data_IF_420930519121
#
_entry.id   IF_420930519121
#
_cell.length_a   1.000
_cell.length_b   1.000
_cell.length_c   1.000
_cell.angle_alpha   90.00
_cell.angle_beta   90.00
_cell.angle_gamma   90.00
#
_symmetry.space_group_name_H-M   'P 1'
#
loop_
_entity.id
_entity.type
_entity.pdbx_description
1 polymer ?
#
# COMPACT_ATOMS: atom_id res chain seq x y z
N UNK A 1 46.70 59.80 37.03
CA UNK A 1 46.20 58.24 37.25
C UNK A 1 45.45 57.53 36.34
N UNK A 2 45.88 56.30 35.88
CA UNK A 2 44.65 55.67 35.13
C UNK A 2 44.08 54.35 35.13
N UNK A 3 42.50 54.98 34.54
CA UNK A 3 42.00 53.76 34.61
C UNK A 3 41.99 53.05 33.38
N UNK A 4 41.83 51.83 33.86
CA UNK A 4 42.43 50.20 33.29
C UNK A 4 40.98 49.92 32.55
N UNK A 5 40.35 49.57 31.27
CA UNK A 5 39.80 49.02 30.64
C UNK A 5 39.39 47.14 31.20
N UNK A 6 38.18 46.89 31.70
CA UNK A 6 38.57 45.41 32.04
C UNK A 6 38.18 44.35 30.65
N UNK A 7 38.86 43.55 30.81
CA UNK A 7 39.24 42.72 29.83
C UNK A 7 38.18 41.04 29.33
N UNK A 8 37.83 41.42 28.15
CA UNK A 8 36.90 39.95 27.92
C UNK A 8 38.03 38.60 28.22
N UNK A 9 37.46 37.55 29.30
CA UNK A 9 37.57 36.01 29.23
C UNK A 9 37.05 35.28 27.45
N UNK A 10 38.12 34.61 27.46
CA UNK A 10 37.49 33.83 26.08
C UNK A 10 36.86 32.42 26.61
N UNK A 11 36.07 31.59 26.57
CA UNK A 11 35.79 30.47 26.90
C UNK A 11 36.39 29.26 26.06
N UNK A 12 37.39 28.20 26.33
CA UNK A 12 37.75 27.36 25.52
C UNK A 12 36.87 26.25 24.75
N UNK A 13 37.24 26.24 23.23
CA UNK A 13 36.12 25.47 22.98
C UNK A 13 36.67 23.53 23.83
N UNK A 14 35.58 22.59 23.80
CA UNK A 14 36.09 21.34 23.94
C UNK A 14 35.91 20.51 22.61
N UNK A 15 36.59 19.69 22.44
CA UNK A 15 36.76 18.96 21.38
C UNK A 15 36.10 17.45 21.91
N UNK A 16 34.74 16.58 21.25
CA UNK A 16 34.69 15.58 21.81
C UNK A 16 35.65 14.43 21.53
N UNK A 17 34.73 13.69 22.65
CA UNK A 17 35.29 12.01 22.68
C UNK A 17 34.99 11.45 22.00
N UNK A 18 35.90 10.28 21.80
CA UNK A 18 35.48 9.07 21.17
C UNK A 18 35.69 7.94 22.21
N UNK A 19 34.73 7.33 22.00
CA UNK A 19 34.74 5.95 22.79
C UNK A 19 34.64 4.67 22.05
N UNK A 20 35.82 3.71 22.25
CA UNK A 20 35.68 2.41 21.49
C UNK A 20 34.83 2.08 21.42
N UNK A 21 34.39 0.54 20.62
CA UNK A 21 33.14 0.00 20.77
C UNK A 21 33.81 -1.63 21.02
N UNK A 22 33.22 -2.75 21.08
CA UNK A 22 33.22 -4.18 21.51
C UNK A 22 33.24 -4.61 23.27
N UNK A 23 33.29 -5.74 23.76
CA UNK A 23 32.86 -6.95 22.74
C UNK A 23 31.73 -8.05 23.19
N UNK A 24 30.56 -7.56 22.77
CA UNK A 24 29.24 -8.03 23.26
C UNK A 24 28.89 -8.98 21.77
N UNK A 25 29.12 -9.48 20.39
CA UNK A 25 28.87 -9.93 19.40
C UNK A 25 29.35 -11.63 19.17
N UNK A 26 30.47 -11.58 19.85
CA UNK A 26 31.71 -13.56 19.33
C UNK A 26 30.49 -14.35 21.00
N UNK A 27 29.78 -14.17 21.74
CA UNK A 27 29.09 -15.05 22.71
C UNK A 27 27.88 -15.71 21.81
N UNK A 28 27.09 -14.72 21.45
CA UNK A 28 26.11 -14.60 20.64
C UNK A 28 26.08 -16.28 19.11
N UNK A 29 27.47 -16.13 18.78
CA UNK A 29 27.70 -16.44 17.50
C UNK A 29 27.42 -18.30 17.67
N UNK A 30 28.37 -18.42 18.70
CA UNK A 30 28.51 -19.79 19.55
C UNK A 30 26.90 -20.74 20.10
N UNK A 31 26.21 -20.14 20.05
CA UNK A 31 24.90 -20.87 20.92
C UNK A 31 24.13 -21.10 19.33
N UNK A 32 24.40 -20.22 18.21
CA UNK A 32 23.67 -20.88 17.31
C UNK A 32 24.14 -22.08 16.41
N UNK A 33 25.47 -22.00 16.30
CA UNK A 33 25.93 -23.60 15.87
C UNK A 33 25.63 -24.92 16.55
N UNK A 34 25.41 -24.84 17.62
CA UNK A 34 24.83 -26.18 18.40
C UNK A 34 23.76 -26.55 17.86
N UNK A 35 22.48 -25.78 17.84
CA UNK A 35 21.30 -26.09 16.95
C UNK A 35 21.23 -26.49 15.64
N UNK A 36 22.26 -26.01 14.63
CA UNK A 36 22.07 -26.55 13.46
C UNK A 36 22.64 -27.81 13.16
N UNK A 37 23.05 -28.81 14.26
CA UNK A 37 24.13 -29.90 14.10
C UNK A 37 22.68 -31.06 14.63
N UNK A 38 21.56 -30.62 15.57
CA UNK A 38 20.71 -31.66 15.71
C UNK A 38 20.04 -32.28 14.51
N UNK A 39 19.34 -30.86 14.00
CA UNK A 39 18.20 -31.12 13.22
C UNK A 39 18.30 -31.99 11.72
N UNK A 40 19.80 -32.40 11.35
CA UNK A 40 20.16 -33.05 9.81
C UNK A 40 19.58 -34.52 9.62
N UNK A 41 19.12 -35.39 10.65
CA UNK A 41 19.23 -36.80 10.71
C UNK A 41 18.16 -37.37 10.69
N UNK A 42 17.08 -36.14 10.58
CA UNK A 42 15.74 -36.95 10.37
C UNK A 42 14.87 -37.05 9.05
N UNK A 43 15.08 -36.77 8.20
CA UNK A 43 14.30 -36.64 6.98
C UNK A 43 15.03 -37.74 5.33
N UNK A 44 15.01 -38.91 5.22
CA UNK A 44 15.15 -39.73 4.39
C UNK A 44 13.84 -40.61 4.14
N UNK A 45 13.79 -41.49 2.96
CA UNK A 45 13.01 -42.03 2.98
C UNK A 45 11.44 -41.77 2.29
N UNK A 46 10.69 -41.76 1.86
CA UNK A 46 10.67 -42.96 0.10
C UNK A 46 9.59 -42.90 -0.76
N UNK A 47 9.46 -43.30 -1.69
CA UNK A 47 8.79 -42.95 -3.03
C UNK A 47 7.40 -43.97 -3.37
N UNK A 48 6.69 -42.72 -4.36
CA UNK A 48 6.15 -43.13 -5.75
C UNK A 48 5.49 -44.24 -5.64
N UNK A 49 4.05 -44.48 -6.83
CA UNK A 49 3.73 -45.77 -7.56
C UNK A 49 3.01 -45.06 -8.92
N UNK A 50 2.43 -45.23 -9.88
CA UNK A 50 1.78 -44.79 -11.35
C UNK A 50 0.67 -45.40 -11.23
N UNK A 51 0.44 -45.06 -12.80
CA UNK A 51 -1.25 -45.22 -13.48
C UNK A 51 -1.91 -46.53 -13.98
N UNK A 52 -2.74 -46.63 -14.58
CA UNK A 52 -3.23 -47.04 -15.56
C UNK A 52 -4.18 -47.09 -16.70
N UNK A 53 -4.34 -47.42 -17.67
CA UNK A 53 -4.25 -47.34 -19.20
C UNK A 53 -5.86 -47.77 -19.76
N UNK A 54 -6.16 -47.12 -20.99
CA UNK A 54 -7.53 -47.50 -21.73
C UNK A 54 -8.73 -47.22 -21.83
N UNK A 55 -9.64 -47.17 -22.67
CA UNK A 55 -9.59 -47.50 -24.31
C UNK A 55 -11.19 -47.25 -24.35
N UNK A 56 -11.85 -47.10 -26.06
CA UNK A 56 -10.99 -47.10 -27.31
C UNK A 56 -11.70 -46.53 -28.17
N UNK A 57 -11.89 -46.56 -29.73
CA UNK A 57 -12.51 -46.26 -30.95
C UNK A 57 -13.96 -46.59 -31.02
N UNK A 58 -14.80 -45.83 -32.09
CA UNK A 58 -15.11 -46.48 -33.53
C UNK A 58 -15.72 -44.63 -33.94
N UNK A 59 -16.09 -45.57 -35.54
CA UNK A 59 -16.54 -44.37 -36.68
C UNK A 59 -17.88 -44.94 -36.93
N UNK A 60 -18.75 -43.61 -37.48
CA UNK A 60 -19.33 -43.81 -39.32
C UNK A 60 -20.59 -42.93 -39.28
N UNK A 61 -20.38 -42.07 -40.32
CA UNK A 61 -21.52 -41.57 -41.03
C UNK A 61 -22.77 -41.66 -41.18
N UNK A 62 -22.96 -39.97 -41.41
CA UNK A 62 -24.25 -39.39 -42.38
C UNK A 62 -25.51 -40.05 -42.17
N UNK A 63 -26.36 -38.86 -42.71
CA UNK A 63 -27.56 -39.55 -43.33
C UNK A 63 -28.21 -38.04 -43.65
N UNK A 64 -29.34 -37.92 -44.61
CA UNK A 64 -29.80 -36.47 -45.01
C UNK A 64 -30.97 -36.40 -44.96
N UNK A 65 -31.96 -34.94 -45.76
CA UNK A 65 -32.92 -34.56 -46.20
C UNK A 65 -34.29 -34.43 -45.15
N UNK A 66 -35.19 -33.32 -45.49
CA UNK A 66 -35.14 -32.17 -46.08
C UNK A 66 -36.07 -30.80 -45.65
N UNK A 67 -35.66 -30.08 -46.23
CA UNK A 67 -35.97 -28.66 -45.79
C UNK A 67 -37.57 -28.36 -45.72
N UNK A 68 -38.17 -27.89 -44.59
CA UNK A 68 -39.79 -26.87 -45.40
C UNK A 68 -39.82 -25.11 -44.97
N UNK A 69 -40.53 -24.73 -46.37
CA UNK A 69 -40.63 -23.19 -46.69
C UNK A 69 -42.20 -23.12 -45.41
N UNK A 70 -41.65 -21.41 -45.47
CA UNK A 70 -42.67 -20.79 -45.11
C UNK A 70 -42.49 -19.05 -45.39
N UNK A 71 -43.66 -18.78 -46.24
CA UNK A 71 -43.79 -17.81 -47.38
C UNK A 71 -43.79 -16.61 -45.55
N UNK A 72 -43.07 -15.09 -46.04
CA UNK A 72 -43.03 -14.29 -45.59
C UNK A 72 -44.10 -13.18 -45.45
N UNK A 73 -44.60 -13.08 -43.86
CA UNK A 73 -45.69 -11.96 -43.84
C UNK A 73 -45.01 -10.40 -44.01
N UNK A 74 -45.80 -8.92 -44.40
CA UNK A 74 -45.41 -7.82 -44.66
C UNK A 74 -44.48 -7.28 -43.90
N UNK A 75 -43.43 -6.91 -43.89
CA UNK A 75 -42.80 -6.33 -42.85
C UNK A 75 -43.55 -4.39 -42.62
N UNK A 76 -44.37 -4.43 -41.52
CA UNK A 76 -44.56 -2.88 -40.64
C UNK A 76 -43.14 -2.59 -40.97
N UNK A 77 -42.84 -0.97 -41.72
CA UNK A 77 -41.49 -0.48 -41.39
C UNK A 77 -41.35 0.46 -40.01
N UNK A 78 -41.21 -0.59 -38.63
CA UNK A 78 -40.82 -0.25 -37.64
C UNK A 78 -39.05 0.44 -37.98
N UNK A 79 -39.36 1.63 -37.27
CA UNK A 79 -37.92 2.62 -37.06
C UNK A 79 -37.23 1.63 -36.23
N UNK A 80 -36.77 1.24 -36.52
CA UNK A 80 -35.41 0.23 -35.55
C UNK A 80 -35.19 1.42 -34.43
N UNK A 81 -35.25 0.49 -32.93
CA UNK A 81 -34.86 1.63 -31.84
C UNK A 81 -33.54 1.96 -32.38
N UNK A 82 -32.82 3.23 -32.17
CA UNK A 82 -31.36 3.82 -32.35
C UNK A 82 -31.06 3.00 -31.02
N UNK A 83 -30.16 2.30 -31.24
CA UNK A 83 -29.73 1.66 -30.41
C UNK A 83 -28.40 2.53 -29.52
N UNK A 84 -29.01 3.34 -28.38
CA UNK A 84 -28.49 4.08 -27.64
C UNK A 84 -26.80 3.26 -27.66
N UNK A 85 -26.09 3.66 -27.49
CA UNK A 85 -24.53 3.29 -26.42
C UNK A 85 -24.49 2.97 -25.50
N UNK A 86 -24.22 1.87 -25.09
CA UNK A 86 -24.33 1.45 -23.52
C UNK A 86 -23.55 2.55 -22.68
N UNK A 87 -24.33 3.40 -21.85
CA UNK A 87 -23.64 4.19 -20.71
C UNK A 87 -22.95 3.42 -19.99
N UNK A 88 -21.40 4.61 -20.30
CA UNK A 88 -20.28 4.32 -19.18
C UNK A 88 -20.34 3.91 -18.29
N UNK A 89 -19.62 3.11 -17.79
CA UNK A 89 -19.22 2.71 -16.35
C UNK A 89 -18.45 3.84 -15.53
N UNK A 90 -18.78 3.59 -14.38
CA UNK A 90 -17.84 4.92 -13.74
C UNK A 90 -18.12 5.10 -12.46
N UNK A 91 -16.63 4.67 -11.79
CA UNK A 91 -16.33 4.29 -10.53
C UNK A 91 -15.02 4.71 -10.12
N UNK A 92 -14.63 4.35 -8.66
CA UNK A 92 -13.88 5.63 -7.96
C UNK A 92 -12.70 4.36 -7.24
N UNK A 93 -11.22 4.23 -7.41
CA UNK A 93 -10.43 3.98 -6.68
C UNK A 93 -10.16 5.27 -5.78
N UNK A 94 -9.53 4.47 -4.81
CA UNK A 94 -9.01 5.24 -3.86
C UNK A 94 -8.25 4.95 -2.42
N UNK A 95 -7.08 5.64 -2.07
CA UNK A 95 -6.47 5.08 -1.50
C UNK A 95 -5.87 5.96 -0.21
N UNK A 96 -4.84 6.10 0.61
CA UNK A 96 -4.62 6.72 2.17
C UNK A 96 -3.43 5.87 2.45
N UNK A 97 -2.53 7.10 3.17
CA UNK A 97 -1.40 6.34 3.56
C UNK A 97 -1.07 5.93 4.29
N UNK A 98 0.09 5.35 4.94
CA UNK A 98 0.53 4.25 5.80
C UNK A 98 -0.33 4.11 7.25
N UNK A 99 -0.24 2.98 7.46
CA UNK A 99 -1.07 3.03 8.79
C UNK A 99 -0.36 2.15 9.58
N UNK A 100 0.60 2.92 10.26
CA UNK A 100 1.92 2.62 11.05
C UNK A 100 1.43 2.64 12.82
N UNK A 101 1.30 1.55 13.29
CA UNK A 101 0.67 1.46 14.42
C UNK A 101 1.28 1.26 15.98
N UNK A 102 2.16 2.50 16.19
CA UNK A 102 2.59 3.18 17.16
C UNK A 102 1.92 2.74 18.16
N UNK A 103 2.80 1.91 19.76
CA UNK A 103 2.11 2.23 20.57
C UNK A 103 0.86 3.13 21.04
N UNK A 104 1.67 4.22 20.71
CA UNK A 104 -0.01 5.32 21.21
C UNK A 104 -1.14 5.50 20.44
N UNK A 105 -1.10 4.31 19.43
CA UNK A 105 -1.83 4.70 18.41
C UNK A 105 -3.04 3.58 18.71
N UNK A 106 -2.42 2.23 18.88
CA UNK A 106 -3.26 1.10 19.36
C UNK A 106 -3.84 1.41 21.05
N UNK A 107 -2.80 2.51 21.74
CA UNK A 107 -3.78 3.09 23.19
C UNK A 107 -4.80 3.44 23.01
N UNK A 108 -4.95 4.50 22.07
CA UNK A 108 -5.84 5.40 22.14
C UNK A 108 -7.31 4.93 21.21
N UNK A 109 -7.57 3.90 20.86
CA UNK A 109 -8.23 2.85 20.90
C UNK A 109 -8.74 2.17 21.44
N UNK A 110 -8.30 1.79 22.62
CA UNK A 110 -8.71 1.10 23.93
C UNK A 110 -10.06 1.33 24.22
N UNK A 111 -10.84 0.13 24.49
CA UNK A 111 -12.04 0.17 25.25
C UNK A 111 -11.94 -0.96 26.22
N UNK A 112 -13.07 -0.60 27.45
CA UNK A 112 -12.68 -0.81 28.49
C UNK A 112 -13.83 -1.34 29.21
N UNK A 113 -14.04 -2.50 29.73
CA UNK A 113 -15.26 -2.91 30.75
C UNK A 113 -14.55 -3.44 32.41
N UNK A 114 -15.00 -3.20 33.40
CA UNK A 114 -14.90 -3.21 34.57
C UNK A 114 -13.52 -2.71 34.91
N UNK A 115 -13.01 -1.88 34.72
CA UNK A 115 -11.53 -1.00 34.38
C UNK A 115 -9.96 -1.86 33.40
N UNK A 116 -10.65 -2.85 32.86
CA UNK A 116 -9.67 -3.61 32.52
C UNK A 116 -9.93 -3.36 30.52
N UNK A 117 -8.97 -3.22 29.85
CA UNK A 117 -9.04 -3.55 28.16
C UNK A 117 -9.40 -4.66 27.77
N UNK A 118 -11.13 -4.52 27.24
CA UNK A 118 -11.64 -5.60 26.83
C UNK A 118 -11.63 -5.86 25.34
N UNK A 119 -11.73 -4.41 24.52
CA UNK A 119 -11.39 -4.72 23.21
C UNK A 119 -10.81 -3.63 22.85
N UNK A 120 -10.73 -3.28 21.42
CA UNK A 120 -10.25 -1.78 20.48
C UNK A 120 -11.21 -1.89 19.97
N UNK A 121 -11.44 -0.28 19.75
CA UNK A 121 -12.30 0.40 18.73
C UNK A 121 -11.92 1.44 18.17
N UNK A 122 -10.81 1.23 16.72
CA UNK A 122 -10.55 2.26 16.10
C UNK A 122 -11.64 2.61 14.74
N UNK A 123 -12.66 2.94 15.07
CA UNK A 123 -13.78 3.06 14.36
C UNK A 123 -13.77 4.77 14.28
N UNK A 124 -13.96 5.56 15.41
CA UNK A 124 -13.46 7.09 15.54
C UNK A 124 -12.01 7.78 15.03
N UNK A 125 -11.21 6.43 14.74
CA UNK A 125 -10.08 7.25 14.03
C UNK A 125 -10.37 7.89 12.69
N UNK A 126 -11.29 7.37 12.25
CA UNK A 126 -11.34 7.31 10.82
C UNK A 126 -12.47 8.12 10.37
N UNK A 127 -13.40 8.54 11.22
CA UNK A 127 -14.68 9.00 11.18
C UNK A 127 -14.34 10.37 10.29
N UNK A 128 -14.04 11.06 10.24
CA UNK A 128 -13.71 12.39 9.44
C UNK A 128 -13.06 12.16 7.75
N UNK A 129 -12.35 10.89 7.69
CA UNK A 129 -12.11 10.97 6.40
C UNK A 129 -13.48 9.54 5.60
N UNK A 130 -14.43 9.17 6.31
CA UNK A 130 -15.09 8.35 5.78
C UNK A 130 -15.88 8.60 4.59
N UNK A 131 -16.60 10.03 4.74
CA UNK A 131 -17.27 10.56 3.41
C UNK A 131 -16.02 10.52 1.76
N UNK A 132 -14.77 10.58 2.30
CA UNK A 132 -13.97 10.48 1.22
C UNK A 132 -13.76 9.37 0.81
N UNK A 133 -14.01 8.10 1.25
CA UNK A 133 -13.60 6.74 1.12
C UNK A 133 -14.83 5.66 0.72
N UNK A 134 -15.91 6.15 1.83
CA UNK A 134 -17.08 4.76 1.70
C UNK A 134 -17.89 4.27 0.50
N UNK A 135 -18.25 5.42 -0.33
CA UNK A 135 -18.16 5.34 -2.11
C UNK A 135 -17.56 4.90 -3.24
N UNK A 136 -16.63 4.53 -2.65
CA UNK A 136 -15.31 4.11 -3.79
C UNK A 136 -15.61 2.67 -3.91
N UNK A 137 -15.48 1.96 -5.12
CA UNK A 137 -15.59 0.64 -5.60
C UNK A 137 -14.49 -0.29 -5.05
N UNK A 138 -12.99 0.40 -5.19
CA UNK A 138 -11.94 -0.27 -4.83
C UNK A 138 -11.45 1.03 -3.69
N UNK A 139 -11.21 0.79 -2.67
CA UNK A 139 -10.89 1.33 -1.40
C UNK A 139 -9.58 0.79 -0.51
N UNK A 140 -8.05 1.30 -0.89
CA UNK A 140 -6.90 0.89 -0.33
C UNK A 140 -6.54 1.17 0.75
N UNK A 141 -5.94 0.33 1.89
CA UNK A 141 -4.68 1.08 2.61
C UNK A 141 -3.69 -0.09 2.82
N UNK A 142 -2.93 0.59 3.27
CA UNK A 142 -1.44 0.19 3.54
C UNK A 142 -0.83 -0.19 5.15
N UNK A 143 -1.15 -1.45 5.54
CA UNK A 143 -1.06 -2.24 6.72
C UNK A 143 0.40 -2.55 7.43
N UNK A 144 1.04 -0.85 7.75
CA UNK A 144 2.36 -1.17 8.10
C UNK A 144 2.60 -1.33 9.37
N UNK A 145 2.00 -2.84 9.64
CA UNK A 145 2.22 -3.65 11.01
C UNK A 145 1.94 -4.88 10.49
N UNK A 146 2.47 -6.17 11.90
CA UNK A 146 1.38 -7.25 11.92
C UNK A 146 0.54 -7.23 12.70
N UNK A 147 -0.67 -8.25 12.27
CA UNK A 147 -1.68 -8.47 13.18
C UNK A 147 -1.24 -9.81 13.86
N UNK A 148 0.17 -10.13 14.59
CA UNK A 148 -0.09 -11.11 15.35
C UNK A 148 -0.02 -11.36 16.66
N UNK A 149 -1.39 -10.90 17.09
CA UNK A 149 -1.91 -11.16 18.42
C UNK A 149 -1.02 -10.37 19.58
N UNK A 150 -1.82 -10.30 20.75
CA UNK A 150 -0.70 -10.06 22.08
C UNK A 150 0.34 -10.61 22.55
N UNK A 151 1.56 -10.33 23.03
CA UNK A 151 1.14 -8.78 23.54
C UNK A 151 2.27 -7.89 22.66
N UNK A 152 0.59 -6.56 22.72
CA UNK A 152 0.74 -5.98 20.96
C UNK A 152 2.00 -4.92 21.25
N UNK A 153 2.70 -4.32 20.50
CA UNK A 153 3.77 -3.74 20.57
C UNK A 153 3.66 -3.27 19.44
N UNK A 154 4.53 -1.70 19.13
CA UNK A 154 4.89 -0.35 18.26
C UNK A 154 6.65 -0.75 18.21
N UNK A 155 7.28 0.34 17.34
CA UNK A 155 8.19 0.39 17.22
C UNK A 155 9.49 -0.06 18.49
N UNK A 156 10.45 -1.18 17.53
CA UNK A 156 10.91 -1.19 16.01
C UNK A 156 10.13 -2.91 15.61
N UNK A 157 9.17 -3.29 16.50
CA UNK A 157 8.68 -4.99 15.82
C UNK A 157 7.25 -4.68 15.97
N UNK A 158 6.60 -3.92 14.96
CA UNK A 158 5.35 -3.92 15.14
C UNK A 158 3.97 -5.29 15.92
N UNK A 159 2.84 -5.11 16.53
CA UNK A 159 1.66 -6.10 16.36
C UNK A 159 0.70 -5.37 17.31
N UNK A 160 -0.14 -5.14 15.94
CA UNK A 160 -1.25 -4.47 16.60
C UNK A 160 -2.73 -5.03 17.00
N UNK A 161 -3.68 -4.84 17.40
CA UNK A 161 -4.75 -5.43 17.77
C UNK A 161 -6.01 -5.63 15.84
N UNK A 162 -6.41 -6.53 16.25
CA UNK A 162 -6.92 -6.94 15.27
C UNK A 162 -8.28 -6.16 14.69
N UNK A 163 -9.02 -5.90 15.61
CA UNK A 163 -9.66 -4.49 15.36
C UNK A 163 -9.17 -3.55 14.48
N UNK A 164 -8.19 -2.89 13.83
CA UNK A 164 -7.83 -2.47 13.31
C UNK A 164 -8.23 -2.52 11.50
N UNK A 165 -8.55 -3.85 11.17
CA UNK A 165 -8.95 -4.02 9.72
C UNK A 165 -10.36 -4.23 9.88
N UNK A 166 -11.13 -4.01 11.08
CA UNK A 166 -12.62 -4.12 11.52
C UNK A 166 -12.79 -2.41 11.28
N UNK A 167 -12.14 -1.77 11.61
CA UNK A 167 -12.36 -0.10 11.79
C UNK A 167 -12.20 0.47 10.15
N UNK A 168 -11.21 -0.17 9.45
CA UNK A 168 -11.27 0.10 8.26
C UNK A 168 -12.09 -0.29 6.97
N UNK A 169 -12.65 -1.74 7.01
CA UNK A 169 -13.76 -2.06 6.46
C UNK A 169 -14.96 -0.93 6.95
N UNK A 170 -15.45 -1.16 8.41
CA UNK A 170 -16.10 -0.28 9.00
C UNK A 170 -16.20 1.47 8.35
N UNK A 171 -15.01 1.81 7.45
CA UNK A 171 -15.03 3.00 6.66
C UNK A 171 -15.07 3.00 5.53
N UNK A 172 -15.20 2.04 5.13
CA UNK A 172 -15.36 1.85 3.72
C UNK A 172 -14.05 1.20 2.68
N UNK A 173 -13.08 0.63 3.19
CA UNK A 173 -11.81 0.26 2.79
C UNK A 173 -12.30 -1.50 2.47
N UNK A 174 -12.18 -1.91 1.15
CA UNK A 174 -11.90 -3.25 0.80
C UNK A 174 -10.55 -4.03 0.56
N UNK A 175 -9.63 -3.07 -0.02
CA UNK A 175 -8.17 -3.82 0.01
C UNK A 175 -6.99 -3.62 1.34
N UNK A 176 -6.30 -4.26 1.78
CA UNK A 176 -5.57 -3.98 2.60
C UNK A 176 -4.30 -4.53 1.73
N UNK A 177 -3.06 -3.58 1.48
CA UNK A 177 -1.80 -3.51 1.21
C UNK A 177 -1.18 -4.17 2.26
N UNK A 178 -0.42 -5.41 2.26
CA UNK A 178 0.45 -6.30 2.80
C UNK A 178 2.12 -6.09 2.87
N UNK A 179 2.30 -5.70 1.81
CA UNK A 179 3.30 -5.71 0.91
C UNK A 179 4.09 -4.44 1.41
N UNK A 180 4.94 -4.53 2.49
CA UNK A 180 5.89 -3.43 3.09
C UNK A 180 7.20 -4.02 3.83
N UNK A 181 7.84 -3.02 4.54
CA UNK A 181 8.92 -3.32 5.26
C UNK A 181 8.52 -4.11 6.48
N UNK A 182 7.43 -4.00 7.32
CA UNK A 182 7.26 -4.14 8.48
C UNK A 182 6.50 -5.78 8.57
N UNK A 183 5.73 -6.50 7.72
CA UNK A 183 4.92 -7.35 7.60
C UNK A 183 6.06 -8.46 8.19
N UNK A 184 6.81 -8.55 8.01
CA UNK A 184 7.81 -9.53 8.71
C UNK A 184 8.53 -9.28 10.20
N UNK A 185 8.22 -8.03 10.82
CA UNK A 185 8.52 -7.74 12.45
C UNK A 185 7.92 -9.01 13.51
N UNK A 186 7.28 -10.11 13.55
CA UNK A 186 6.48 -10.73 13.78
C UNK A 186 7.20 -12.27 13.58
N UNK A 187 7.88 -12.28 12.41
CA UNK A 187 8.57 -13.99 11.65
C UNK A 187 7.30 -14.51 10.98
N UNK A 188 7.27 -15.37 10.51
CA UNK A 188 6.19 -16.49 9.67
C UNK A 188 4.92 -16.61 10.38
N UNK A 189 4.96 -16.91 11.95
CA UNK A 189 3.21 -17.06 12.29
C UNK A 189 3.07 -15.60 12.39
N UNK A 190 3.63 -13.92 12.41
CA UNK A 190 2.97 -12.50 11.97
C UNK A 190 3.09 -12.61 10.68
N UNK A 191 3.61 -12.95 9.83
CA UNK A 191 2.92 -12.73 8.78
C UNK A 191 1.77 -13.31 8.28
N UNK A 192 1.75 -14.99 8.02
CA UNK A 192 0.76 -15.67 7.94
C UNK A 192 -0.41 -15.33 8.66
N UNK A 193 -0.81 -15.25 9.90
CA UNK A 193 -1.51 -14.35 10.73
C UNK A 193 -2.03 -13.17 10.33
N UNK A 194 -1.14 -12.20 10.11
CA UNK A 194 -1.86 -10.88 9.19
C UNK A 194 -2.74 -10.86 7.85
N UNK A 195 -2.06 -11.58 7.32
CA UNK A 195 -2.82 -12.20 6.09
C UNK A 195 -4.76 -12.98 6.06
N UNK A 196 -4.18 -13.91 7.05
CA UNK A 196 -5.41 -14.84 7.44
C UNK A 196 -6.57 -13.85 7.93
N UNK A 197 -5.83 -13.06 8.89
CA UNK A 197 -7.06 -11.95 9.90
C UNK A 197 -7.80 -11.17 9.12
N UNK A 198 -6.71 -10.45 8.22
CA UNK A 198 -7.54 -9.59 6.96
C UNK A 198 -8.69 -10.15 6.24
N UNK A 199 -7.94 -11.65 5.36
CA UNK A 199 -9.01 -12.52 4.56
C UNK A 199 -10.69 -13.03 5.57
N UNK A 200 -10.11 -13.12 7.09
CA UNK A 200 -11.24 -13.89 7.73
C UNK A 200 -12.49 -12.70 8.49
N UNK A 201 -11.88 -11.43 8.58
CA UNK A 201 -12.86 -9.99 8.24
C UNK A 201 -13.26 -9.69 6.84
N UNK A 202 -13.08 -10.19 5.59
CA UNK A 202 -13.51 -9.96 4.40
C UNK A 202 -12.64 -9.00 4.19
N UNK A 203 -11.67 -8.49 4.24
CA UNK A 203 -10.70 -7.78 3.34
C UNK A 203 -9.84 -8.47 2.03
N UNK A 204 -9.84 -8.03 0.71
CA UNK A 204 -8.90 -8.16 -0.32
C UNK A 204 -7.46 -8.04 0.38
N UNK A 205 -6.52 -8.96 0.20
CA UNK A 205 -4.90 -8.83 0.87
C UNK A 205 -4.52 -9.11 -0.34
N UNK A 206 -3.20 -8.14 -0.70
CA UNK A 206 -2.63 -7.94 -1.94
C UNK A 206 -1.27 -7.88 -1.19
N UNK A 207 -0.45 -8.38 -2.02
CA UNK A 207 1.24 -8.37 -1.89
C UNK A 207 1.45 -9.58 -0.52
N UNK A 208 1.16 -10.25 -0.10
CA UNK A 208 0.97 -11.66 1.14
C UNK A 208 0.30 -12.23 0.70
N UNK A 209 0.69 -13.70 0.99
CA UNK A 209 -0.35 -14.63 0.76
C UNK A 209 0.12 -16.01 1.57
N UNK A 210 -1.08 -17.05 1.89
CA UNK A 210 -0.76 -18.40 2.44
C UNK A 210 -0.40 -19.29 1.49
N UNK A 211 -0.42 -19.33 0.60
CA UNK A 211 0.25 -20.19 0.01
C UNK A 211 0.92 -19.83 -1.44
N UNK A 212 2.24 -20.95 -2.00
CA UNK A 212 2.39 -20.16 -3.39
C UNK A 212 1.84 -20.50 -4.58
N UNK A 213 0.46 -20.83 -4.12
CA UNK A 213 -1.15 -21.13 -5.28
C UNK A 213 -1.77 -20.14 -5.40
N UNK A 214 -1.74 -19.26 -3.75
CA UNK A 214 -2.61 -18.03 -3.81
C UNK A 214 -2.08 -17.15 -5.10
N UNK A 215 -3.36 -16.27 -5.97
CA UNK A 215 -2.68 -15.27 -6.89
C UNK A 215 -1.73 -13.81 -5.92
N UNK A 216 -1.67 -13.36 -6.71
CA UNK A 216 -0.24 -12.35 -6.39
C UNK A 216 -1.02 -11.05 -6.45
N UNK A 217 -2.46 -11.11 -6.81
CA UNK A 217 -3.11 -10.34 -7.26
C UNK A 217 -4.28 -9.98 -6.99
N UNK A 218 -5.15 -9.59 -6.95
CA UNK A 218 -6.92 -9.60 -7.10
C UNK A 218 -7.40 -8.59 -8.23
N UNK A 219 -8.30 -9.29 -9.36
CA UNK A 219 -8.85 -8.64 -9.88
C UNK A 219 -10.47 -8.29 -9.77
N UNK A 220 -10.31 -7.10 -9.98
CA UNK A 220 -12.24 -6.86 -9.38
C UNK A 220 -12.80 -6.99 -10.67
N UNK A 221 -14.15 -7.09 -10.47
CA UNK A 221 -14.97 -7.11 -11.49
C UNK A 221 -16.13 -5.70 -10.85
N UNK A 222 -16.14 -4.70 -12.01
CA UNK A 222 -17.22 -3.35 -11.63
C UNK A 222 -17.66 -3.24 -13.21
N UNK A 223 -18.85 -3.88 -12.47
CA UNK A 223 -19.76 -3.98 -14.02
C UNK A 223 -19.77 -4.29 -15.20
N UNK A 224 -18.61 -4.74 -15.45
CA UNK A 224 -17.79 -5.96 -16.52
C UNK A 224 -17.07 -5.27 -17.14
N UNK A 225 -16.22 -4.03 -15.98
CA UNK A 225 -14.42 -3.90 -15.97
C UNK A 225 -13.75 -4.51 -15.06
N UNK A 226 -13.16 -4.99 -15.73
CA UNK A 226 -11.64 -6.07 -15.27
C UNK A 226 -10.75 -4.80 -14.40
N UNK A 227 -10.67 -4.79 -12.64
CA UNK A 227 -8.99 -4.10 -12.40
C UNK A 227 -8.42 -4.96 -11.59
N UNK A 228 -7.13 -4.73 -12.51
CA UNK A 228 -6.46 -5.91 -11.10
C UNK A 228 -5.31 -4.62 -10.23
N UNK A 229 -5.59 -5.17 -9.13
CA UNK A 229 -4.50 -4.70 -8.57
C UNK A 229 -3.43 -5.73 -7.40
N UNK A 230 -2.41 -4.96 -7.46
CA UNK A 230 -1.00 -6.14 -6.37
C UNK A 230 -0.35 -4.89 -5.49
N UNK A 231 0.54 -4.96 -4.53
CA UNK A 231 1.30 -4.58 -3.95
C UNK A 231 2.60 -4.90 -4.02
N UNK A 232 3.57 -4.77 -3.85
CA UNK A 232 5.04 -4.82 -3.67
C UNK A 232 5.58 -3.83 -3.09
N UNK A 233 6.87 -4.58 -1.89
CA UNK A 233 7.52 -3.84 -1.02
C UNK A 233 9.28 -4.13 -1.34
N UNK A 234 10.08 -3.20 -1.51
CA UNK A 234 11.28 -2.78 -1.31
C UNK A 234 12.35 -3.89 0.09
N UNK A 235 13.09 -4.80 -0.57
CA UNK A 235 13.65 -5.17 0.18
C UNK A 235 15.21 -4.77 1.22
N UNK A 236 15.44 -5.24 1.99
CA UNK A 236 16.62 -4.46 2.67
C UNK A 236 17.55 -4.92 1.88
N UNK A 237 19.34 -4.13 2.20
CA UNK A 237 20.28 -5.08 1.89
C UNK A 237 20.63 -6.62 2.57
N UNK A 238 20.97 -7.35 1.42
CA UNK A 238 20.79 -9.14 1.84
C UNK A 238 21.86 -9.23 1.73
N UNK A 239 21.89 -11.27 0.94
CA UNK A 239 22.91 -11.58 0.24
C UNK A 239 22.50 -11.94 -0.88
N UNK A 240 23.04 -12.78 -2.08
CA UNK A 240 22.21 -13.68 -3.22
C UNK A 240 21.91 -14.44 -2.96
N UNK A 241 22.19 -15.08 -1.61
CA UNK A 241 21.30 -16.55 -0.90
C UNK A 241 20.49 -16.12 0.12
N UNK A 242 20.32 -14.97 0.42
CA UNK A 242 19.85 -14.48 1.72
C UNK A 242 18.94 -13.10 1.80
N UNK A 243 17.39 -13.18 0.86
CA UNK A 243 16.82 -11.78 0.65
C UNK A 243 16.90 -11.33 2.15
N UNK A 244 16.33 -10.04 2.85
CA UNK A 244 16.23 -9.35 3.77
C UNK A 244 15.26 -8.51 3.90
N UNK A 245 13.72 -7.84 5.07
CA UNK A 245 13.06 -7.41 5.11
C UNK A 245 13.16 -6.34 6.38
N UNK A 246 13.12 -5.07 6.06
CA UNK A 246 13.84 -4.43 7.50
C UNK A 246 14.80 -5.48 8.54
N UNK A 247 15.84 -5.67 7.57
CA UNK A 247 17.36 -5.98 7.81
C UNK A 247 16.54 -7.65 8.97
N UNK A 248 15.78 -8.23 8.65
CA UNK A 248 15.02 -9.59 9.17
C UNK A 248 15.63 -10.53 7.61
N UNK A 249 16.30 -11.54 8.28
CA UNK A 249 16.39 -12.75 6.89
C UNK A 249 14.79 -13.54 7.00
N UNK A 250 14.38 -13.28 5.71
CA UNK A 250 13.34 -14.15 5.02
C UNK A 250 13.86 -15.57 4.83
N UNK A 251 13.05 -16.25 5.64
CA UNK A 251 13.07 -18.10 5.66
C UNK A 251 12.74 -17.81 4.03
N UNK A 252 13.34 -19.37 3.39
CA UNK A 252 12.37 -19.45 1.66
C UNK A 252 11.09 -20.24 2.04
N UNK A 253 10.59 -20.04 2.84
CA UNK A 253 9.52 -20.57 3.11
C UNK A 253 8.44 -19.08 2.92
N UNK A 254 8.94 -18.09 3.03
CA UNK A 254 8.13 -16.74 3.23
C UNK A 254 8.60 -16.12 1.66
N UNK A 255 9.55 -16.02 1.26
CA UNK A 255 10.12 -15.43 0.00
C UNK A 255 9.27 -15.65 -0.86
N UNK A 256 8.79 -16.48 -1.31
CA UNK A 256 7.87 -16.92 -2.43
C UNK A 256 6.22 -16.32 -2.04
N UNK A 257 6.04 -15.76 -0.86
CA UNK A 257 4.70 -15.65 -0.99
C UNK A 257 4.58 -14.25 -0.50
N UNK A 258 5.76 -13.45 -0.21
CA UNK A 258 6.13 -12.00 -0.53
C UNK A 258 5.83 -11.40 -1.96
N UNK A 259 5.60 -10.44 -2.29
CA UNK A 259 5.49 -9.76 -3.37
C UNK A 259 6.93 -8.74 -3.26
N UNK A 260 8.12 -8.78 -3.73
CA UNK A 260 9.04 -7.80 -3.40
C UNK A 260 9.73 -7.89 -4.44
N UNK A 261 10.59 -6.34 -4.30
CA UNK A 261 11.89 -6.28 -5.58
C UNK A 261 13.24 -5.57 -4.59
N UNK A 262 14.41 -5.76 -5.20
CA UNK A 262 15.40 -5.12 -4.45
C UNK A 262 16.39 -4.35 -4.90
N UNK A 263 16.07 -3.02 -4.88
CA UNK A 263 16.51 -1.95 -5.39
C UNK A 263 18.40 -1.50 -4.98
N UNK A 264 18.73 -2.25 -4.30
CA UNK A 264 19.93 -2.12 -3.94
C UNK A 264 21.13 -2.81 -4.68
N UNK A 265 20.65 -3.92 -4.81
CA UNK A 265 21.52 -4.73 -5.92
C UNK A 265 20.90 -5.29 -7.75
N UNK A 266 21.61 -4.83 -8.38
CA UNK A 266 21.10 -4.20 -9.94
C UNK A 266 20.95 -5.67 -10.51
N UNK A 267 21.33 -6.87 -10.26
CA UNK A 267 21.21 -7.96 -11.12
C UNK A 267 19.38 -8.24 -10.31
N UNK A 268 19.29 -8.09 -9.08
CA UNK A 268 17.98 -8.36 -8.69
C UNK A 268 17.36 -7.75 -8.71
N UNK A 269 17.47 -6.54 -8.83
CA UNK A 269 16.27 -5.25 -9.27
C UNK A 269 16.11 -5.46 -11.00
N UNK A 270 16.96 -5.95 -11.88
CA UNK A 270 16.48 -5.81 -13.45
C UNK A 270 15.70 -7.17 -13.15
N UNK A 271 16.02 -8.35 -12.58
CA UNK A 271 15.52 -9.56 -12.79
C UNK A 271 13.96 -9.44 -11.88
N UNK A 272 13.86 -7.96 -11.02
CA UNK A 272 12.66 -8.56 -10.07
C UNK A 272 11.73 -7.15 -11.05
N UNK A 273 11.97 -6.33 -12.07
CA UNK A 273 11.06 -5.25 -12.90
C UNK A 273 11.00 -6.16 -13.74
N UNK A 274 11.58 -7.20 -14.36
CA UNK A 274 11.27 -8.40 -15.64
C UNK A 274 9.83 -9.50 -14.89
N UNK A 275 10.14 -9.64 -13.86
CA UNK A 275 8.82 -10.14 -12.87
C UNK A 275 7.48 -9.91 -12.71
N UNK A 276 7.44 -8.71 -12.58
CA UNK A 276 6.88 -7.56 -12.42
C UNK A 276 5.90 -7.16 -13.58
N UNK A 277 6.56 -7.19 -14.82
CA UNK A 277 6.42 -6.52 -15.83
C UNK A 277 5.49 -8.25 -16.75
N UNK A 278 6.29 -9.30 -16.23
CA UNK A 278 5.60 -10.51 -16.43
C UNK A 278 4.24 -10.61 -15.28
N UNK A 279 4.10 -9.77 -14.63
CA UNK A 279 2.70 -10.34 -13.63
C UNK A 279 1.66 -9.14 -14.20
N UNK A 280 2.35 -7.80 -14.59
CA UNK A 280 1.01 -6.66 -15.31
C UNK A 280 0.82 -7.85 -16.19
N UNK A 281 1.51 -8.38 -17.59
CA UNK A 281 0.92 -9.03 -18.60
C UNK A 281 0.42 -10.22 -18.09
N UNK A 282 0.37 -10.85 -17.41
CA UNK A 282 -0.46 -12.15 -16.34
C UNK A 282 -2.02 -11.34 -15.84
N UNK A 283 -1.99 -10.21 -15.73
CA UNK A 283 -3.33 -9.57 -15.32
C UNK A 283 -4.09 -9.14 -16.72
N UNK A 284 -3.27 -8.78 -17.30
CA UNK A 284 -3.82 -7.91 -18.60
C UNK A 284 -4.46 -9.69 -19.76
N UNK A 285 -3.46 -10.58 -19.59
CA UNK A 285 -4.15 -11.60 -20.31
C UNK A 285 -5.51 -12.38 -19.75
N UNK A 286 -5.50 -12.54 -17.83
CA UNK A 286 -6.71 -12.72 -17.56
C UNK A 286 -7.73 -11.78 -17.76
N UNK A 287 -7.40 -10.48 -18.64
CA UNK A 287 -8.48 -9.79 -18.71
C UNK A 287 -8.61 -8.39 -18.24
N UNK A 288 -7.20 -8.05 -17.49
CA UNK A 288 -7.59 -6.61 -16.70
C UNK A 288 -7.69 -5.77 -17.59
N UNK A 289 -8.38 -4.83 -17.38
CA UNK A 289 -8.85 -3.19 -18.57
C UNK A 289 -7.92 -2.25 -18.04
N UNK A 290 -7.57 -2.65 -16.52
CA UNK A 290 -7.01 -1.28 -16.01
C UNK A 290 -6.04 -1.82 -14.79
N UNK A 291 -4.62 -1.63 -14.55
CA UNK A 291 -3.82 -2.30 -13.58
C UNK A 291 -3.75 -1.10 -12.49
N UNK A 292 -3.64 -1.39 -11.39
CA UNK A 292 -3.49 -0.16 -10.29
C UNK A 292 -1.83 -0.92 -8.94
N UNK A 293 -0.76 -0.90 -8.81
CA UNK A 293 0.14 -1.03 -8.23
C UNK A 293 0.73 -0.20 -6.91
N UNK A 294 0.29 -1.38 -5.95
CA UNK A 294 0.62 -0.19 -4.77
C UNK A 294 1.93 -0.85 -4.43
N UNK A 295 2.77 0.42 -4.24
CA UNK A 295 4.27 -0.09 -4.28
C UNK A 295 5.21 1.02 -3.01
N UNK A 296 5.69 0.04 -2.08
CA UNK A 296 6.18 0.54 -0.51
C UNK A 296 7.78 0.73 -0.85
N UNK A 297 8.05 1.43 -1.00
CA UNK A 297 9.28 2.57 -1.38
C UNK A 297 10.12 3.48 -1.13
N UNK A 298 10.95 4.20 -1.57
CA UNK A 298 11.49 4.91 -1.24
C UNK A 298 12.53 5.40 0.05
N UNK A 299 12.70 6.33 0.37
CA UNK A 299 12.97 6.49 1.61
C UNK A 299 13.25 7.23 2.83
N UNK A 300 12.74 6.82 4.18
CA UNK A 300 11.80 7.44 4.65
C UNK A 300 12.63 9.02 5.24
N UNK A 301 11.46 10.04 5.64
CA UNK A 301 11.06 11.65 5.62
C UNK A 301 11.99 12.64 4.43
N UNK A 302 12.02 11.65 3.37
CA UNK A 302 12.30 11.89 1.89
C UNK A 302 11.06 12.69 1.02
N UNK A 303 10.50 13.98 1.16
CA UNK A 303 9.66 14.47 0.01
C UNK A 303 10.02 14.76 -0.98
N UNK A 304 10.78 13.88 -1.50
CA UNK A 304 10.77 14.18 -3.01
C UNK A 304 11.36 12.73 -3.70
N UNK A 305 10.78 12.18 -5.11
CA UNK A 305 11.24 10.83 -5.58
C UNK A 305 12.52 10.27 -5.18
N UNK A 306 13.22 9.07 -5.02
CA UNK A 306 14.66 8.56 -5.49
C UNK A 306 14.73 8.67 -6.41
N UNK A 307 15.97 8.03 -7.68
CA UNK A 307 16.14 8.31 -8.80
C UNK A 307 15.46 6.92 -8.97
N UNK A 308 15.48 5.70 -8.76
CA UNK A 308 14.53 4.25 -9.02
C UNK A 308 13.68 3.96 -8.63
N UNK A 309 13.18 4.84 -7.79
CA UNK A 309 11.23 5.13 -8.09
C UNK A 309 11.10 5.45 -9.18
N UNK A 310 11.63 6.68 -9.60
CA UNK A 310 11.38 7.04 -10.99
C UNK A 310 11.52 6.33 -12.21
N UNK A 311 12.34 5.44 -12.21
CA UNK A 311 13.66 4.41 -13.14
C UNK A 311 12.27 3.21 -13.16
N UNK A 312 11.65 2.73 -12.06
CA UNK A 312 10.82 2.05 -11.99
C UNK A 312 9.24 1.95 -12.22
N UNK A 313 9.01 3.65 -12.01
CA UNK A 313 8.16 3.68 -12.52
C UNK A 313 7.53 3.99 -14.20
N UNK A 314 8.98 4.48 -14.95
CA UNK A 314 8.96 4.21 -16.17
C UNK A 314 8.86 2.65 -16.86
N UNK A 315 9.74 1.89 -16.21
CA UNK A 315 9.51 0.49 -16.43
C UNK A 315 8.08 0.20 -16.37
N UNK A 316 7.37 0.11 -15.43
CA UNK A 316 6.02 -0.38 -14.99
C UNK A 316 4.58 0.73 -15.85
N UNK A 317 5.48 1.59 -16.29
CA UNK A 317 4.41 2.28 -17.29
C UNK A 317 4.36 1.44 -18.64
N UNK A 318 5.67 1.45 -19.10
CA UNK A 318 6.72 0.55 -20.46
C UNK A 318 5.40 -1.02 -20.61
N UNK A 319 5.37 -1.75 -19.22
CA UNK A 319 4.60 -2.59 -19.03
C UNK A 319 3.19 -2.80 -19.50
N UNK A 320 2.88 -1.52 -18.79
CA UNK A 320 1.04 -1.22 -18.97
C UNK A 320 1.04 -1.28 -17.90
N UNK A 321 1.16 -0.45 -16.88
CA UNK A 321 0.59 0.20 -15.75
C UNK A 321 0.02 1.43 -15.53
N UNK A 322 -1.43 1.54 -15.12
CA UNK A 322 -1.98 2.99 -15.19
C UNK A 322 -2.05 3.47 -13.82
N UNK A 323 -2.11 2.76 -13.29
CA UNK A 323 -2.01 3.68 -11.57
C UNK A 323 -0.90 2.93 -10.79
N UNK A 324 -0.03 3.86 -10.59
CA UNK A 324 0.72 3.52 -9.36
C UNK A 324 0.52 4.55 -8.07
N UNK A 325 0.61 3.60 -6.91
CA UNK A 325 0.72 4.02 -5.46
C UNK A 325 1.53 4.34 -4.83
N UNK A 326 1.89 5.10 -3.88
CA UNK A 326 3.33 4.83 -3.23
C UNK A 326 3.36 5.18 -1.77
N UNK A 327 4.22 4.17 -1.07
CA UNK A 327 3.82 4.00 0.48
C UNK A 327 5.73 4.31 0.94
N UNK A 328 5.94 4.15 2.07
CA UNK A 328 7.22 4.22 3.02
C UNK A 328 7.80 5.56 3.41
N UNK A 329 7.76 6.42 2.56
CA UNK A 329 8.59 7.44 2.87
C UNK A 329 7.85 8.16 4.12
N UNK A 330 6.94 7.76 5.16
CA UNK A 330 6.20 8.93 6.46
C UNK A 330 6.39 10.69 5.81
N UNK A 331 6.22 10.40 4.62
CA UNK A 331 5.77 12.06 4.04
C UNK A 331 5.57 11.81 2.74
N UNK A 332 4.87 12.99 2.46
CA UNK A 332 4.25 12.94 0.75
C UNK A 332 5.58 13.16 0.18
N UNK A 333 5.41 12.78 -1.16
CA UNK A 333 6.55 13.03 -2.12
C UNK A 333 5.25 13.30 -3.63
N UNK A 334 6.03 13.64 -4.84
CA UNK A 334 5.12 14.35 -5.81
C UNK A 334 4.00 13.83 -6.01
N UNK A 335 3.02 13.86 -7.04
CA UNK A 335 2.38 13.16 -8.02
C UNK A 335 3.20 13.62 -9.36
N UNK A 336 3.05 12.92 -10.24
CA UNK A 336 3.43 12.93 -11.51
C UNK A 336 2.77 11.97 -12.88
N UNK A 337 2.72 12.16 -13.98
CA UNK A 337 2.09 11.12 -15.03
C UNK A 337 3.20 10.73 -16.23
N UNK A 338 3.48 9.87 -16.09
CA UNK A 338 4.56 8.68 -16.64
C UNK A 338 4.19 8.46 -17.77
N UNK A 339 4.49 8.59 -19.08
CA UNK A 339 4.09 8.20 -20.35
C UNK A 339 4.70 6.92 -20.62
N UNK A 340 4.43 6.27 -21.41
CA UNK A 340 4.91 4.99 -21.53
C UNK A 340 5.72 5.12 -23.07
N UNK A 341 7.20 4.64 -22.87
CA UNK A 341 8.13 4.97 -24.05
C UNK A 341 7.41 3.98 -25.48
N UNK A 342 6.85 3.30 -24.92
CA UNK A 342 6.49 2.00 -26.48
C UNK A 342 5.09 2.69 -27.01
N UNK A 343 4.48 3.16 -26.38
CA UNK A 343 2.81 3.68 -26.75
C UNK A 343 2.56 5.05 -26.62
N UNK A 344 2.70 5.52 -25.46
CA UNK A 344 2.62 6.64 -24.88
C UNK A 344 1.43 7.17 -24.36
N UNK A 345 0.54 5.53 -23.49
CA UNK A 345 -0.43 5.67 -22.51
C UNK A 345 0.04 6.48 -21.16
N UNK A 346 -0.81 7.58 -20.36
CA UNK A 346 -0.54 7.84 -19.59
C UNK A 346 -0.41 6.81 -18.33
N UNK A 347 0.51 6.97 -17.44
CA UNK A 347 0.42 6.34 -15.87
C UNK A 347 0.45 7.14 -15.02
N UNK A 348 -0.37 7.11 -14.31
CA UNK A 348 -0.54 8.06 -12.91
C UNK A 348 0.62 7.42 -11.82
N UNK A 349 0.80 8.86 -11.14
CA UNK A 349 2.10 8.45 -10.18
C UNK A 349 1.85 8.92 -9.19
N UNK A 350 1.43 8.66 -7.86
CA UNK A 350 1.77 9.46 -6.46
C UNK A 350 2.97 8.78 -6.11
N UNK A 351 3.61 9.31 -5.49
CA UNK A 351 5.00 8.70 -5.32
C UNK A 351 4.83 8.24 -3.40
N UNK A 352 4.60 9.16 -2.99
CA UNK A 352 3.93 9.22 -1.74
C UNK A 352 3.01 9.50 -1.38
N UNK A 353 2.07 9.00 -0.73
CA UNK A 353 0.52 9.39 0.41
C UNK A 353 0.62 10.27 1.61
N UNK A 354 2.02 10.13 2.38
CA UNK A 354 2.05 10.37 3.73
C UNK A 354 1.86 9.55 4.68
N UNK A 355 1.44 9.53 6.01
CA UNK A 355 1.08 8.71 6.25
C UNK A 355 -0.54 9.29 7.25
N UNK A 356 -1.45 7.82 6.85
CA UNK A 356 -2.92 7.99 7.63
C UNK A 356 -3.02 8.20 8.91
N UNK A 357 -2.46 7.11 9.66
CA UNK A 357 -2.13 7.25 11.08
C UNK A 357 -0.79 6.81 11.75
N UNK A 358 0.03 7.65 12.39
CA UNK A 358 1.55 7.75 13.01
C UNK A 358 1.18 8.10 13.98
N UNK A 359 2.52 7.90 15.16
CA UNK A 359 2.80 9.34 16.14
C UNK A 359 4.12 9.58 16.06
N UNK A 360 4.25 9.38 15.00
CA UNK A 360 5.32 10.49 14.19
C UNK A 360 5.33 12.01 14.17
N UNK A 361 5.25 12.58 15.29
CA UNK A 361 4.52 14.28 15.52
C UNK A 361 5.77 15.07 15.91
N UNK A 362 5.28 16.14 15.87
CA UNK A 362 6.47 17.59 16.49
C UNK A 362 7.31 17.47 17.68
N UNK A 363 6.28 16.79 18.54
CA UNK A 363 7.20 16.06 19.69
C UNK A 363 8.40 15.10 19.84
N UNK A 364 8.32 14.49 18.09
CA UNK A 364 9.43 13.64 18.43
C UNK A 364 10.89 14.84 18.11
N UNK A 365 11.92 14.95 18.32
CA UNK A 365 13.03 15.27 17.91
C UNK A 365 13.66 15.28 16.44
N UNK A 366 12.95 16.12 15.64
CA UNK A 366 13.74 16.15 14.60
C UNK A 366 12.77 16.21 13.28
N UNK A 367 11.41 15.96 13.75
CA UNK A 367 10.25 15.95 12.89
C UNK A 367 9.49 17.58 12.77
N UNK A 368 9.07 17.65 11.69
CA UNK A 368 8.51 19.05 11.86
C UNK A 368 7.17 19.60 11.46
N UNK A 369 6.52 18.09 11.18
CA UNK A 369 4.94 17.56 10.95
C UNK A 369 4.94 17.56 9.70
N UNK A 370 5.41 17.42 8.92
CA UNK A 370 5.68 16.59 7.51
C UNK A 370 5.20 15.37 7.66
N UNK A 371 5.38 14.51 8.44
CA UNK A 371 5.11 12.94 9.11
C UNK A 371 3.63 13.24 9.38
N UNK A 372 3.01 13.63 10.03
CA UNK A 372 1.47 14.28 10.47
C UNK A 372 0.74 14.49 8.73
N UNK A 373 1.11 15.05 8.09
CA UNK A 373 0.84 15.15 6.44
C UNK A 373 0.61 14.59 6.11
N UNK A 374 -0.79 13.89 5.39
CA UNK A 374 -0.90 13.03 4.51
C UNK A 374 -2.07 13.23 3.39
N UNK A 375 -2.12 12.97 2.21
CA UNK A 375 -3.25 12.79 1.02
C UNK A 375 -4.01 11.80 1.13
N UNK A 376 -5.62 11.61 0.62
CA UNK A 376 -6.14 10.67 0.25
C UNK A 376 -6.15 10.81 -1.48
N UNK A 377 -5.88 9.63 -1.81
CA UNK A 377 -5.79 9.82 -3.60
C UNK A 377 -7.05 8.93 -3.67
N UNK A 378 -7.56 9.98 -4.63
CA UNK A 378 -8.96 9.73 -5.25
C UNK A 378 -9.30 9.40 -6.94
N UNK A 379 -9.05 8.59 -7.40
CA UNK A 379 -9.13 8.71 -8.98
C UNK A 379 -10.58 8.26 -9.38
N UNK A 380 -10.98 9.18 -10.13
CA UNK A 380 -12.58 8.70 -10.68
C UNK A 380 -11.87 8.25 -12.19
N UNK A 381 -12.64 7.01 -12.46
CA UNK A 381 -12.40 6.32 -13.50
C UNK A 381 -13.49 6.28 -14.62
N UNK A 382 -13.41 6.23 -15.58
CA UNK A 382 -14.59 6.15 -17.07
C UNK A 382 -14.29 4.54 -17.88
N UNK A 383 -15.24 3.74 -18.14
CA UNK A 383 -15.17 2.44 -18.85
C UNK A 383 -16.17 3.53 -20.24
N UNK A 384 -15.74 3.10 -21.45
CA UNK A 384 -16.26 3.33 -22.78
C UNK A 384 -15.68 1.86 -23.25
N UNK A 385 -16.51 1.34 -23.78
CA UNK A 385 -16.50 0.22 -25.09
C UNK A 385 -15.43 -0.54 -24.60
N UNK A 386 -15.03 -1.09 -23.51
CA UNK A 386 -13.91 -2.17 -23.36
C UNK A 386 -12.88 -0.87 -22.75
N UNK A 387 -12.48 0.46 -23.13
CA UNK A 387 -11.36 0.72 -22.68
C UNK A 387 -11.71 1.67 -21.46
N UNK A 388 -10.62 1.71 -20.39
CA UNK A 388 -10.82 2.59 -19.08
C UNK A 388 -10.51 3.49 -19.27
N UNK A 389 -10.23 4.79 -18.89
CA UNK A 389 -9.56 6.20 -18.93
C UNK A 389 -9.71 6.69 -17.25
N UNK A 390 -8.82 7.76 -17.22
CA UNK A 390 -8.89 8.67 -15.82
C UNK A 390 -9.77 9.82 -16.32
N UNK A 391 -10.39 9.70 -15.37
CA UNK A 391 -11.78 11.34 -16.00
C UNK A 391 -10.99 12.32 -15.08
N UNK A 392 -10.42 12.33 -13.85
CA UNK A 392 -10.00 12.70 -13.04
C UNK A 392 -9.23 12.17 -11.80
N UNK A 393 -7.95 12.89 -11.59
CA UNK A 393 -6.79 12.54 -10.23
C UNK A 393 -7.44 13.52 -9.10
N UNK A 394 -7.65 12.98 -7.88
CA UNK A 394 -7.29 14.05 -6.44
C UNK A 394 -6.75 13.84 -5.47
N UNK A 395 -6.07 14.82 -4.77
CA UNK A 395 -5.72 14.63 -3.97
C UNK A 395 -6.37 15.49 -2.95
N UNK A 396 -6.84 14.84 -1.61
CA UNK A 396 -7.90 15.61 -0.72
C UNK A 396 -6.61 15.58 0.61
N UNK A 397 -5.93 16.90 0.95
CA UNK A 397 -5.25 16.72 2.74
C UNK A 397 -5.84 16.54 3.47
N UNK A 398 -5.05 16.07 4.42
CA UNK A 398 -5.19 15.71 6.01
C UNK A 398 -4.39 15.86 6.78
N UNK A 399 -4.58 16.40 8.12
CA UNK A 399 -3.45 16.56 8.81
C UNK A 399 -4.05 15.63 10.36
N UNK A 400 -3.11 14.62 10.81
CA UNK A 400 -2.96 13.77 11.24
C UNK A 400 -3.24 14.61 13.32
N UNK A 401 -4.43 15.05 13.70
CA UNK A 401 -4.74 15.53 15.15
C UNK A 401 -4.43 14.56 15.95
N UNK A 402 -3.94 14.63 17.35
CA UNK A 402 -3.78 13.60 18.74
C UNK A 402 -4.65 14.20 19.77
N UNK A 403 -6.20 13.94 19.72
CA UNK A 403 -6.84 14.25 20.85
C UNK A 403 -6.61 13.60 21.92
N UNK A 404 -6.72 14.34 23.37
CA UNK A 404 -6.65 13.44 24.48
C UNK A 404 -7.81 12.55 25.10
N UNK A 405 -7.37 11.36 25.33
CA UNK A 405 -8.47 10.49 26.23
C UNK A 405 -8.34 9.92 27.14
N UNK A 406 -9.11 9.12 27.73
CA UNK A 406 -8.65 8.28 28.68
C UNK A 406 -7.89 7.12 28.67
N UNK A 407 -7.35 7.09 27.75
CA UNK A 407 -5.98 5.90 27.41
C UNK A 407 -5.34 6.68 26.49
N UNK A 408 -4.97 8.02 26.69
CA UNK A 408 -3.71 8.55 25.87
C UNK A 408 -3.84 9.76 24.71
N UNK A 409 -3.74 9.25 24.01
CA UNK A 409 -4.57 10.13 22.60
C UNK A 409 -4.67 9.14 21.66
N UNK A 410 -6.22 9.93 20.70
CA UNK A 410 -6.87 9.01 19.67
C UNK A 410 -5.95 9.78 18.31
N UNK A 411 -5.42 9.54 17.42
CA UNK A 411 -5.03 9.98 16.47
C UNK A 411 -6.30 10.17 14.95
N UNK A 412 -6.44 11.14 14.09
CA UNK A 412 -7.51 11.72 14.08
C UNK A 412 -7.04 12.33 12.77
N UNK A 413 -6.97 11.67 11.14
CA UNK A 413 -6.71 12.18 9.83
C UNK A 413 -7.72 13.10 9.71
N UNK A 414 -7.35 14.44 9.83
CA UNK A 414 -8.60 15.57 10.19
C UNK A 414 -8.36 16.04 8.46
N UNK A 415 -9.53 16.52 7.32
CA UNK A 415 -9.58 16.95 6.36
C UNK A 415 -9.20 18.37 6.46
N UNK A 416 -8.37 18.80 5.89
CA UNK A 416 -7.54 20.12 6.00
C UNK A 416 -8.23 21.08 5.20
N UNK A 417 -8.76 20.81 4.26
CA UNK A 417 -10.03 21.84 3.36
C UNK A 417 -11.21 22.35 3.86
N UNK A 418 -11.88 21.05 5.00
CA UNK A 418 -12.96 21.15 5.29
C UNK A 418 -12.94 21.95 6.72
N UNK A 419 -11.62 21.75 7.61
CA UNK A 419 -11.24 22.05 8.19
C UNK A 419 -10.37 23.81 8.78
N UNK A 420 -9.94 24.05 7.37
CA UNK A 420 -10.07 25.59 6.91
C UNK A 420 -11.21 26.31 7.31
N UNK A 421 -12.00 25.65 6.31
CA UNK A 421 -13.36 26.42 6.04
C UNK A 421 -14.40 26.63 7.03
N UNK A 422 -14.63 25.03 8.33
CA UNK A 422 -15.32 25.26 9.52
C UNK A 422 -14.60 24.35 10.40
N UNK A 423 -13.72 25.60 11.06
CA UNK A 423 -12.56 24.93 12.03
C UNK A 423 -13.61 24.87 13.67
N UNK A 424 -14.36 25.28 13.73
CA UNK A 424 -15.62 24.98 14.74
C UNK A 424 -15.54 23.67 15.07
N UNK A 425 -15.63 23.02 13.78
CA UNK A 425 -16.15 21.44 13.41
C UNK A 425 -15.04 20.24 13.82
N UNK A 426 -13.94 20.70 13.72
CA UNK A 426 -13.45 19.75 13.24
C UNK A 426 -11.59 19.92 14.65
N UNK A 427 -11.23 19.21 15.56
CA UNK A 427 -9.94 19.27 16.65
C UNK A 427 -8.96 19.86 16.39
N UNK A 428 -8.27 20.98 16.58
CA UNK A 428 -7.17 21.73 15.82
C UNK A 428 -7.25 23.32 16.04
N UNK A 429 -6.17 23.42 15.42
CA UNK A 429 -6.93 24.76 14.85
C UNK A 429 -6.23 25.68 13.36
N UNK A 430 -6.62 26.51 13.01
CA UNK A 430 -6.78 27.05 11.75
C UNK A 430 -5.32 27.12 11.07
N UNK A 431 -4.42 27.45 12.50
CA UNK A 431 -3.33 27.93 12.31
C UNK A 431 -2.85 26.41 11.57
N UNK A 432 -2.58 25.75 12.76
CA UNK A 432 -2.35 24.04 12.12
C UNK A 432 -2.70 23.79 10.62
N UNK A 433 -3.82 23.83 10.19
CA UNK A 433 -3.88 23.70 8.81
C UNK A 433 -3.97 24.23 7.75
N UNK A 434 -3.99 25.26 7.88
CA UNK A 434 -2.87 26.47 7.10
C UNK A 434 -1.35 26.09 7.40
N UNK A 435 -0.83 25.61 8.00
CA UNK A 435 0.67 25.37 8.11
C UNK A 435 1.00 23.91 7.22
N UNK A 436 -0.04 23.00 7.54
CA UNK A 436 -0.12 21.65 7.10
C UNK A 436 -0.50 22.00 5.57
N UNK A 437 -1.43 22.76 5.18
CA UNK A 437 -1.74 22.91 3.55
C UNK A 437 -0.71 23.10 2.80
N UNK A 438 -0.20 24.80 3.25
CA UNK A 438 0.86 24.59 2.62
C UNK A 438 2.50 23.69 2.39
N UNK A 439 2.42 22.96 3.61
CA UNK A 439 3.50 21.89 3.85
C UNK A 439 2.91 20.83 2.29
N UNK A 440 1.46 20.66 2.43
CA UNK A 440 1.11 19.61 1.30
C UNK A 440 1.22 20.29 0.06
N UNK A 441 1.03 21.45 -0.40
CA UNK A 441 0.96 22.66 -1.64
C UNK A 441 2.53 21.95 -1.96
N UNK A 442 3.81 22.84 -1.26
CA UNK A 442 4.66 22.89 -1.40
C UNK A 442 5.91 21.41 -2.09
N UNK A 443 4.80 20.49 -2.01
CA UNK A 443 5.41 19.26 -2.79
C UNK A 443 4.41 19.24 -3.77
N UNK A 444 3.53 19.20 -3.57
CA UNK A 444 2.12 18.46 -4.79
C UNK A 444 1.73 19.61 -5.91
N UNK A 445 1.91 20.66 -5.55
CA UNK A 445 1.55 22.02 -6.59
C UNK A 445 2.66 22.11 -7.87
N UNK A 446 3.89 21.34 -7.48
CA UNK A 446 5.11 21.82 -8.79
C UNK A 446 4.51 20.98 -10.42
N UNK A 447 3.30 20.47 -10.27
CA UNK A 447 2.63 19.74 -11.58
C UNK A 447 3.06 20.06 -12.52
N UNK A 448 3.44 19.47 -14.16
CA UNK A 448 3.47 19.82 -15.30
C UNK A 448 2.35 20.61 -15.53
N UNK A 449 2.18 21.64 -16.20
CA UNK A 449 1.23 22.08 -16.77
C UNK A 449 0.17 21.58 -17.93
N UNK A 450 0.71 20.51 -18.50
CA UNK A 450 -0.09 19.64 -19.44
C UNK A 450 -0.07 18.21 -18.96
N UNK A 451 -1.40 18.21 -18.41
CA UNK A 451 -1.88 16.69 -17.77
C UNK A 451 -2.56 16.29 -18.60
N UNK A 452 -2.64 14.94 -19.17
CA UNK A 452 -3.96 14.26 -20.21
C UNK A 452 -5.22 14.29 -19.57
N UNK A 453 -5.37 14.75 -18.45
CA UNK A 453 -6.54 14.22 -17.46
C UNK A 453 -5.87 15.58 -16.30
N UNK A 454 -6.98 16.03 -15.73
CA UNK A 454 -6.87 17.16 -14.66
C UNK A 454 -6.49 16.21 -13.19
N UNK A 455 -5.67 16.65 -12.40
CA UNK A 455 -5.05 16.17 -11.16
C UNK A 455 -5.40 17.45 -10.43
N UNK A 456 -6.33 17.46 -9.15
CA UNK A 456 -6.99 18.68 -8.35
C UNK A 456 -6.90 18.27 -7.22
N UNK A 457 -6.57 19.78 -6.45
CA UNK A 457 -6.85 19.56 -4.83
C UNK A 457 -8.36 19.67 -4.70
N UNK A 458 -8.73 18.48 -3.70
CA UNK A 458 -10.15 18.38 -3.34
C UNK A 458 -10.65 18.07 -1.94
N UNK A 459 -12.00 19.25 -1.75
CA UNK A 459 -12.05 18.97 -0.19
C UNK A 459 -12.67 17.94 0.37
N UNK A 460 -12.91 16.63 -0.12
CA UNK A 460 -13.65 15.39 0.27
C UNK A 460 -14.78 15.01 -0.40
#
# INVERSE_FOLDING_TARGET
MSMKQPTRRRTPHRRPRRYPLLPGSILLLLVVVVLVYQNVQLFSDSRGLELPTGGQTTESEFGTRPPSSSEPQPVETTTAPSTAEPEPVRFQITAVGDLLMHKPVSQGARVTDDGHVATYDFRPNFEYIKRSVQDSAIAVFNLETTLAGPPYSGYPLFSAPDEIGEGMLATGFNVASTANNHIFDKGVDGFLRTTRVLQEQGLNVIGTRLSETDPRDVIFDIEGVQVGLSAYTFETPGSPQQRTLNSLPLPSEIVPLLNSFNPYRPEAFAADLERMASHVASMQERGADFICLIMHWGEEYQNVSRPYQREMAQYLADAGVDLIIGHHPHVIQEIDVVNSSLDGSPTLVYYSLGNLVTNMTTEIPGLDGRSQDGIIARVSLIARQGQVEIEKAEYIPYHIIQEPNAFGRRHLPIPVLQAIGQPDEFPGSAATYADSLRRIEDVVEPMPDHLPFPVIQSAG
#
